data_IF_547212462805
#
_entry.id   IF_547212462805
#
_cell.length_a   1.000
_cell.length_b   1.000
_cell.length_c   1.000
_cell.angle_alpha   90.00
_cell.angle_beta   90.00
_cell.angle_gamma   90.00
#
_symmetry.space_group_name_H-M   'P 1'
#
loop_
_entity.id
_entity.type
_entity.pdbx_description
1 polymer ?
#
# COMPACT_ATOMS: atom_id res chain seq x y z
N UNK A 1 -0.30 0.91 -2.33
CA UNK A 1 0.81 0.69 -2.01
C UNK A 1 1.40 2.01 -2.93
N UNK A 2 2.25 1.27 -4.14
CA UNK A 2 3.06 2.68 -4.73
C UNK A 2 2.46 3.89 -4.94
N UNK A 3 1.03 3.68 -5.65
CA UNK A 3 0.15 4.70 -5.58
C UNK A 3 0.22 5.80 -4.19
N UNK A 4 0.03 4.96 -3.32
CA UNK A 4 -0.62 5.56 -1.94
C UNK A 4 1.39 6.44 -2.13
N UNK A 5 2.63 5.75 -1.92
CA UNK A 5 3.59 6.35 -1.88
C UNK A 5 3.90 7.42 -2.97
N UNK A 6 3.54 7.53 -4.02
CA UNK A 6 3.92 8.38 -4.49
C UNK A 6 2.83 9.36 -5.34
N UNK A 7 1.90 8.96 -4.33
CA UNK A 7 0.06 9.78 -5.03
C UNK A 7 -0.18 9.88 -6.52
N UNK A 8 0.11 8.88 -7.12
CA UNK A 8 0.07 8.50 -8.58
C UNK A 8 -0.23 7.43 -9.04
N UNK A 9 -0.89 6.83 -9.70
CA UNK A 9 -1.09 5.67 -10.04
C UNK A 9 -0.40 5.24 -11.34
N UNK A 10 0.21 6.35 -11.52
CA UNK A 10 1.58 6.22 -13.11
C UNK A 10 2.79 6.34 -12.53
N UNK A 11 3.48 5.69 -13.11
CA UNK A 11 5.42 6.19 -13.42
C UNK A 11 5.42 7.66 -13.14
N UNK A 12 6.60 7.73 -13.09
CA UNK A 12 7.09 8.85 -12.87
C UNK A 12 7.52 9.31 -14.59
N UNK A 13 7.20 10.27 -15.16
CA UNK A 13 6.68 10.48 -16.42
C UNK A 13 5.93 9.99 -17.03
N UNK A 14 4.74 9.06 -16.81
CA UNK A 14 4.25 8.45 -17.45
C UNK A 14 4.18 7.21 -18.02
N UNK A 15 5.53 6.99 -17.91
CA UNK A 15 5.98 5.29 -18.60
C UNK A 15 7.31 4.82 -17.94
N UNK A 16 7.45 3.74 -17.03
CA UNK A 16 8.36 2.70 -16.27
C UNK A 16 8.96 1.79 -17.21
N UNK A 17 10.11 1.78 -18.16
CA UNK A 17 10.95 1.36 -19.13
C UNK A 17 11.75 0.40 -18.38
N UNK A 18 12.26 -0.99 -18.82
CA UNK A 18 12.70 -1.65 -18.64
C UNK A 18 13.77 -2.46 -19.96
N UNK A 19 15.11 -2.06 -20.09
CA UNK A 19 15.59 -2.64 -21.38
C UNK A 19 16.29 -3.92 -21.18
N UNK A 20 16.07 -4.60 -22.29
CA UNK A 20 15.96 -6.22 -22.20
C UNK A 20 16.81 -6.88 -23.21
N UNK A 21 18.31 -6.99 -22.93
CA UNK A 21 19.10 -6.76 -24.30
C UNK A 21 18.97 -8.48 -24.83
N UNK A 22 19.04 -8.79 -25.88
CA UNK A 22 19.09 -9.69 -26.85
C UNK A 22 20.31 -10.73 -26.08
N UNK A 23 19.39 -12.16 -26.15
CA UNK A 23 20.21 -13.19 -25.03
C UNK A 23 20.66 -12.69 -23.88
N UNK A 24 20.42 -11.61 -23.79
CA UNK A 24 21.18 -11.72 -22.26
C UNK A 24 20.30 -11.19 -20.72
N UNK A 25 18.71 -11.24 -21.38
CA UNK A 25 17.63 -10.71 -19.82
C UNK A 25 17.37 -12.40 -19.26
N UNK A 26 17.29 -13.23 -19.98
CA UNK A 26 16.85 -14.37 -19.27
C UNK A 26 18.25 -15.14 -18.79
N UNK A 27 17.71 -15.95 -17.39
CA UNK A 27 18.78 -16.64 -16.47
C UNK A 27 18.94 -17.88 -16.69
N UNK A 28 17.77 -19.00 -17.43
CA UNK A 28 17.34 -19.82 -17.76
C UNK A 28 17.61 -20.35 -18.59
N UNK A 29 17.08 -19.55 -19.62
CA UNK A 29 16.94 -19.54 -21.15
C UNK A 29 17.41 -18.56 -22.17
N UNK A 30 17.76 -18.53 -23.40
CA UNK A 30 18.13 -18.05 -24.09
C UNK A 30 17.11 -16.68 -24.76
N UNK A 31 16.93 -15.52 -23.97
CA UNK A 31 16.46 -14.35 -24.68
C UNK A 31 16.36 -13.02 -24.03
N UNK A 32 15.50 -12.15 -24.74
CA UNK A 32 14.84 -12.17 -26.05
C UNK A 32 15.42 -12.22 -26.84
N UNK A 33 14.76 -12.84 -28.40
CA UNK A 33 15.80 -12.97 -29.77
C UNK A 33 16.02 -12.01 -30.32
N UNK A 34 15.74 -10.78 -30.00
CA UNK A 34 15.79 -9.36 -29.75
C UNK A 34 16.05 -8.59 -28.77
N UNK A 35 16.62 -7.33 -29.08
CA UNK A 35 16.68 -6.41 -28.03
C UNK A 35 14.85 -5.80 -27.71
N UNK A 36 14.33 -5.87 -26.87
CA UNK A 36 13.46 -5.22 -26.06
C UNK A 36 12.81 -4.37 -24.85
N UNK A 37 12.34 -3.31 -24.90
CA UNK A 37 12.28 -2.59 -24.09
C UNK A 37 10.72 -2.92 -23.57
N UNK A 38 10.60 -3.34 -22.23
CA UNK A 38 9.15 -3.60 -21.70
C UNK A 38 8.89 -2.18 -21.21
N UNK A 39 7.66 -2.05 -21.20
CA UNK A 39 7.19 -0.77 -20.89
C UNK A 39 5.51 -0.88 -20.15
N UNK A 40 5.24 0.00 -18.65
CA UNK A 40 4.04 0.09 -18.54
C UNK A 40 3.93 1.42 -17.84
N UNK A 41 2.14 1.71 -18.01
CA UNK A 41 1.70 2.83 -17.54
C UNK A 41 1.82 2.96 -16.15
N UNK A 42 1.58 2.41 -15.25
CA UNK A 42 0.98 2.31 -14.13
C UNK A 42 1.54 1.31 -13.32
N UNK A 43 1.62 1.19 -12.08
CA UNK A 43 2.49 0.48 -11.16
C UNK A 43 1.64 -0.97 -11.08
N UNK A 44 0.19 -1.03 -11.09
CA UNK A 44 -0.29 -1.78 -11.29
C UNK A 44 0.08 -2.78 -12.88
N UNK A 45 0.21 -2.28 -13.97
CA UNK A 45 0.42 -3.21 -15.35
C UNK A 45 1.70 -3.63 -14.91
N UNK A 46 2.80 -3.09 -14.41
CA UNK A 46 3.98 -4.18 -14.06
C UNK A 46 3.82 -5.21 -12.83
N UNK A 47 2.87 -4.86 -12.00
CA UNK A 47 2.81 -5.78 -10.73
C UNK A 47 1.86 -7.24 -11.48
N UNK A 48 0.83 -6.89 -13.10
CA UNK A 48 0.25 -7.74 -13.11
C UNK A 48 0.58 -8.31 -14.45
N UNK A 49 1.91 -7.32 -15.09
CA UNK A 49 2.83 -8.65 -15.74
C UNK A 49 3.59 -9.41 -14.82
N UNK A 50 4.00 -9.07 -13.72
CA UNK A 50 5.02 -9.93 -12.79
C UNK A 50 4.25 -11.20 -12.69
N UNK A 51 2.87 -10.90 -12.11
CA UNK A 51 2.17 -12.28 -11.62
C UNK A 51 2.01 -13.25 -12.73
N UNK A 52 1.71 -12.71 -14.13
CA UNK A 52 1.51 -13.04 -15.21
C UNK A 52 2.96 -14.34 -15.76
N UNK A 53 3.81 -13.51 -15.64
CA UNK A 53 5.51 -14.03 -15.85
C UNK A 53 5.51 -15.26 -15.12
N UNK A 54 4.91 -15.95 -13.83
CA UNK A 54 4.78 -16.91 -12.82
C UNK A 54 4.17 -18.12 -13.73
N UNK A 55 3.60 -17.45 -14.60
CA UNK A 55 2.26 -18.54 -15.18
C UNK A 55 3.84 -19.19 -16.45
N UNK A 56 3.71 -18.06 -17.31
CA UNK A 56 4.20 -18.68 -18.17
C UNK A 56 5.75 -19.30 -17.92
N UNK A 57 6.78 -19.10 -16.89
CA UNK A 57 7.31 -19.58 -16.39
C UNK A 57 7.43 -20.65 -15.69
N UNK A 58 6.28 -21.60 -16.12
CA UNK A 58 5.57 -22.55 -15.44
C UNK A 58 5.92 -22.93 -14.07
N UNK A 59 6.18 -21.82 -13.39
CA UNK A 59 6.12 -22.07 -11.73
C UNK A 59 4.70 -21.58 -10.88
N UNK A 60 3.71 -21.32 -11.45
CA UNK A 60 2.36 -21.11 -11.21
C UNK A 60 1.48 -21.37 -12.10
N UNK A 61 0.34 -22.08 -10.90
CA UNK A 61 -0.69 -22.67 -12.06
C UNK A 61 -1.60 -20.91 -12.21
N UNK A 62 -2.50 -20.97 -13.10
CA UNK A 62 -3.26 -19.96 -13.25
C UNK A 62 -4.34 -19.78 -12.00
N UNK A 63 -4.66 -21.01 -11.59
CA UNK A 63 -5.83 -20.97 -10.07
C UNK A 63 -5.24 -20.04 -9.09
N UNK A 64 -3.70 -19.76 -9.39
CA UNK A 64 -3.00 -18.77 -7.92
C UNK A 64 -3.20 -17.22 -8.82
N UNK A 65 -3.35 -17.15 -9.72
CA UNK A 65 -3.24 -15.82 -10.20
C UNK A 65 -3.94 -14.86 -9.39
N UNK A 66 -5.52 -14.55 -10.05
CA UNK A 66 -5.91 -13.58 -9.63
C UNK A 66 -6.31 -13.61 -7.81
N UNK A 67 -6.32 -14.48 -7.32
CA UNK A 67 -6.71 -14.27 -5.51
C UNK A 67 -5.59 -13.63 -4.96
N UNK A 68 -4.75 -14.60 -5.84
CA UNK A 68 -3.37 -14.04 -5.26
C UNK A 68 -2.62 -12.06 -5.51
N UNK A 69 -3.37 -11.86 -6.37
CA UNK A 69 -3.91 -10.34 -6.68
C UNK A 69 -4.58 -9.34 -5.70
N UNK A 70 -5.88 -10.20 -5.50
CA UNK A 70 -6.84 -9.74 -4.51
C UNK A 70 -6.35 -9.48 -3.78
N UNK A 71 -5.43 -10.94 -2.89
CA UNK A 71 -4.93 -10.89 -1.80
C UNK A 71 -3.70 -9.79 -1.46
N UNK A 72 -3.05 -9.58 -2.48
CA UNK A 72 -2.01 -8.59 -2.44
C UNK A 72 -2.44 -7.39 -2.55
N UNK A 73 -3.60 -6.91 -3.21
CA UNK A 73 -4.34 -5.63 -3.04
C UNK A 73 -4.86 -5.39 -1.18
N UNK A 74 -5.29 -5.97 -0.55
CA UNK A 74 -5.49 -6.02 1.11
C UNK A 74 -4.32 -6.02 1.50
N UNK A 75 -3.24 -6.73 1.11
CA UNK A 75 -2.07 -6.77 2.35
C UNK A 75 -1.16 -5.29 2.12
N UNK A 76 -0.96 -5.11 0.81
CA UNK A 76 -0.82 -3.52 0.15
C UNK A 76 -1.42 -2.55 1.11
N UNK A 77 -2.58 -2.66 1.14
CA UNK A 77 -3.23 -1.66 2.08
C UNK A 77 -3.01 -1.59 3.55
N UNK A 78 -2.84 -2.59 4.26
CA UNK A 78 -2.44 -3.31 5.56
C UNK A 78 -0.92 -2.55 5.65
N UNK A 79 -0.12 -2.90 5.04
CA UNK A 79 1.00 -2.70 5.07
C UNK A 79 1.43 -1.20 4.88
N UNK A 80 0.80 -0.35 4.16
CA UNK A 80 0.55 0.95 4.59
C UNK A 80 0.35 1.76 5.71
N UNK A 81 -1.07 1.28 5.96
CA UNK A 81 -1.68 1.79 7.36
C UNK A 81 -0.37 1.53 8.46
N UNK A 82 -0.16 0.59 8.61
CA UNK A 82 0.76 -0.36 9.71
C UNK A 82 2.07 1.04 9.48
N UNK A 83 2.73 1.07 8.11
CA UNK A 83 3.72 2.24 7.95
C UNK A 83 3.57 3.45 8.69
N UNK A 84 2.25 4.00 8.31
CA UNK A 84 1.91 5.44 8.38
C UNK A 84 1.97 5.39 9.76
N UNK A 85 1.37 4.80 10.53
CA UNK A 85 1.34 4.70 12.29
C UNK A 85 2.81 4.67 12.57
N UNK A 86 3.42 3.71 12.26
CA UNK A 86 4.97 3.55 12.68
C UNK A 86 6.18 5.15 12.66
N UNK A 87 5.52 5.79 11.24
CA UNK A 87 6.13 7.02 11.05
C UNK A 87 4.87 7.93 12.05
N UNK A 88 4.11 8.17 12.23
CA UNK A 88 3.62 9.34 13.06
C UNK A 88 3.44 8.75 14.64
N UNK A 89 3.77 7.80 14.94
CA UNK A 89 4.63 7.61 16.49
C UNK A 89 2.79 7.12 16.96
N UNK A 90 2.17 6.51 16.26
CA UNK A 90 0.71 5.88 16.92
C UNK A 90 0.57 4.28 16.48
N UNK A 91 2.07 3.62 16.82
CA UNK A 91 2.16 2.42 16.43
C UNK A 91 1.55 1.65 17.92
N UNK A 92 2.11 2.20 18.74
CA UNK A 92 1.94 1.30 20.00
C UNK A 92 0.37 2.10 20.88
N UNK A 93 -0.30 2.71 20.28
CA UNK A 93 -1.65 3.73 20.48
C UNK A 93 -2.01 4.11 19.57
N UNK A 94 -3.36 3.58 19.00
CA UNK A 94 -4.12 4.05 18.07
C UNK A 94 -4.46 5.60 18.61
N UNK A 95 -4.69 5.85 19.93
CA UNK A 95 -5.55 7.24 20.08
C UNK A 95 -3.85 8.22 20.61
N UNK A 96 -3.04 7.53 20.57
CA UNK A 96 -1.98 8.84 21.03
C UNK A 96 -1.47 9.42 19.51
N UNK A 97 -2.48 10.05 18.85
CA UNK A 97 -1.97 10.62 17.74
C UNK A 97 -0.69 11.77 17.67
N UNK A 98 -0.30 12.73 18.97
CA UNK A 98 0.93 13.17 18.90
C UNK A 98 2.21 12.74 19.07
N UNK A 99 2.26 10.97 19.71
CA UNK A 99 3.27 10.75 19.58
C UNK A 99 4.01 11.01 21.62
N UNK A 100 2.73 11.83 22.16
CA UNK A 100 3.68 12.48 23.29
C UNK A 100 3.21 11.18 25.11
N UNK A 101 2.63 9.88 24.82
CA UNK A 101 2.48 9.28 25.75
C UNK A 101 1.22 9.42 26.03
N UNK A 102 0.99 10.66 26.39
CA UNK A 102 -0.01 10.91 26.95
C UNK A 102 -1.83 11.43 26.28
N UNK A 103 -2.93 10.69 27.03
CA UNK A 103 -4.15 10.49 25.93
C UNK A 103 -4.77 11.64 26.59
N UNK A 104 -4.76 12.75 25.60
CA UNK A 104 -5.83 14.48 26.09
C UNK A 104 -6.14 14.74 25.09
N UNK A 105 -6.76 16.20 25.26
CA UNK A 105 -7.02 17.36 24.33
C UNK A 105 -6.32 16.98 23.45
N UNK A 106 -4.62 17.23 23.10
CA UNK A 106 -4.38 17.16 21.84
C UNK A 106 -4.62 16.17 20.88
N UNK A 107 -4.51 14.87 21.50
CA UNK A 107 -5.05 13.43 20.36
C UNK A 107 -6.20 13.61 19.90
N UNK A 108 -7.25 14.39 20.73
CA UNK A 108 -8.68 14.52 20.18
C UNK A 108 -8.83 15.34 19.12
N UNK A 109 -8.05 16.69 19.50
CA UNK A 109 -8.06 17.50 18.49
C UNK A 109 -7.01 17.44 17.30
N UNK A 110 -6.11 16.31 17.44
CA UNK A 110 -5.33 16.10 16.43
C UNK A 110 -6.02 15.11 15.47
N UNK A 111 -6.90 14.41 15.96
CA UNK A 111 -8.25 13.37 15.15
C UNK A 111 -9.12 13.86 14.49
N UNK A 112 -9.68 15.47 15.26
CA UNK A 112 -10.42 16.09 14.42
C UNK A 112 -9.83 16.71 13.42
N UNK A 113 -8.91 17.23 13.27
CA UNK A 113 -8.17 17.90 12.54
C UNK A 113 -8.23 16.95 10.94
N UNK A 114 -7.52 15.90 11.27
CA UNK A 114 -7.06 14.71 10.09
C UNK A 114 -7.69 14.16 9.84
N UNK A 115 -9.32 14.23 10.63
CA UNK A 115 -10.84 13.49 9.64
C UNK A 115 -11.09 14.35 9.16
N UNK A 116 -11.16 15.88 9.67
CA UNK A 116 -11.91 16.90 8.48
C UNK A 116 -10.91 16.95 7.27
N UNK A 117 -9.54 16.85 7.33
CA UNK A 117 -8.90 16.85 6.28
C UNK A 117 -8.72 15.76 5.44
N UNK A 118 -9.11 14.62 5.35
CA UNK A 118 -9.40 13.29 5.07
C UNK A 118 -7.77 12.95 5.28
N UNK A 119 -7.10 13.02 6.34
CA UNK A 119 -5.71 12.64 6.85
C UNK A 119 -5.54 11.35 7.30
N UNK A 120 -4.78 10.42 6.88
CA UNK A 120 -4.29 9.45 6.95
C UNK A 120 -4.67 8.96 8.47
N UNK A 121 -4.10 9.45 9.48
CA UNK A 121 -3.92 9.14 10.73
C UNK A 121 -5.12 9.01 11.31
N UNK A 122 -6.31 9.54 10.98
CA UNK A 122 -7.67 9.37 11.40
C UNK A 122 -8.70 8.30 10.53
N UNK A 123 -8.12 7.50 9.48
CA UNK A 123 -8.75 6.43 8.80
C UNK A 123 -7.91 5.31 9.18
N UNK A 124 -9.08 4.94 10.36
CA UNK A 124 -8.14 4.40 11.39
C UNK A 124 -8.84 2.92 12.01
N UNK A 125 -9.99 2.76 11.13
CA UNK A 125 -11.20 1.95 10.76
C UNK A 125 -11.45 1.37 9.40
N UNK A 126 -11.93 -0.04 8.91
CA UNK A 126 -12.32 -0.04 7.93
C UNK A 126 -13.67 0.50 7.01
N UNK A 127 -13.96 0.43 6.27
CA UNK A 127 -13.31 0.39 4.64
C UNK A 127 -11.97 1.53 4.71
N UNK A 128 -10.77 1.43 4.16
CA UNK A 128 -9.70 2.40 4.69
C UNK A 128 -10.01 3.41 3.22
N UNK A 129 -9.44 4.55 3.62
CA UNK A 129 -9.62 5.85 2.19
C UNK A 129 -11.13 6.13 2.56
N UNK A 130 -11.73 5.56 3.35
CA UNK A 130 -12.96 6.07 3.96
C UNK A 130 -13.65 6.88 5.18
N UNK A 131 -13.31 7.97 5.62
CA UNK A 131 -13.27 8.49 6.87
C UNK A 131 -14.76 8.84 6.95
N UNK A 132 -15.20 8.15 8.16
CA UNK A 132 -17.00 7.96 8.25
C UNK A 132 -16.47 6.93 10.30
N UNK A 133 -17.98 7.00 10.38
CA UNK A 133 -18.45 6.58 11.72
C UNK A 133 -17.84 5.73 12.63
N UNK A 134 -17.10 4.44 11.33
CA UNK A 134 -16.40 3.70 12.29
C UNK A 134 -14.90 3.83 12.56
N UNK A 135 -14.17 5.00 12.04
CA UNK A 135 -12.96 5.63 12.67
C UNK A 135 -13.17 6.14 13.60
N UNK A 136 -14.66 7.39 13.76
CA UNK A 136 -14.74 7.83 14.75
C UNK A 136 -15.04 7.00 16.23
N UNK A 137 -15.34 5.70 15.61
CA UNK A 137 -15.86 4.61 17.22
C UNK A 137 -14.59 3.98 17.82
N UNK A 138 -13.92 3.90 16.39
CA UNK A 138 -12.34 3.15 16.55
C UNK A 138 -11.59 3.67 17.25
N UNK A 139 -11.33 5.56 17.00
CA UNK A 139 -10.40 5.87 17.79
C UNK A 139 -11.26 6.23 18.91
N UNK A 140 -12.62 6.59 19.53
CA UNK A 140 -13.38 6.61 20.52
C UNK A 140 -12.85 5.54 21.98
N UNK A 141 -13.00 3.99 20.99
CA UNK A 141 -13.00 3.07 21.64
C UNK A 141 -11.54 3.13 22.47
N UNK A 142 -10.72 3.32 21.42
CA UNK A 142 -8.96 3.27 21.66
C UNK A 142 -8.79 4.20 22.94
N UNK A 143 -9.32 5.30 23.13
CA UNK A 143 -8.62 6.79 23.72
C UNK A 143 -9.47 6.07 25.00
N UNK A 144 -10.98 5.47 25.45
CA UNK A 144 -11.76 5.19 26.44
C UNK A 144 -10.96 4.11 27.08
N UNK A 145 -10.46 2.80 26.43
CA UNK A 145 -9.67 1.88 26.76
C UNK A 145 -8.04 2.41 27.53
N UNK A 146 -7.68 3.40 27.11
CA UNK A 146 -6.39 3.84 27.15
C UNK A 146 -5.40 3.26 26.57
N UNK A 147 -4.01 3.59 26.83
CA UNK A 147 -3.08 2.90 25.58
C UNK A 147 -2.36 2.27 26.83
N UNK A 148 -1.39 1.09 26.60
CA UNK A 148 -0.52 0.78 27.18
C UNK A 148 1.13 1.90 27.57
#
# INVERSE_FOLDING_TARGET
LMTDLTGSAFFPGGVGEFFCPQNEFLVFEEGPSEDITLQWATYQDASDQTSMSRIWGGIHPPADDLPGRIMGFEVAEDAFRQGVRHFTGNADCLADLNGDTLLDLADLNAFVSSYLAQGLIADVADPVGVWNLSDLNAFIQAFQAGCP
#
